data_IF_608095058539
#
_entry.id   IF_608095058539
#
_cell.length_a   1.000
_cell.length_b   1.000
_cell.length_c   1.000
_cell.angle_alpha   90.00
_cell.angle_beta   90.00
_cell.angle_gamma   90.00
#
_symmetry.space_group_name_H-M   'P 1'
#
loop_
_entity.id
_entity.type
_entity.pdbx_description
1 polymer ?
#
# COMPACT_ATOMS: atom_id res chain seq x y z
N UNK A 1 2.16 17.62 43.74
CA UNK A 1 3.18 18.45 43.36
C UNK A 1 3.74 18.49 42.87
N UNK A 2 4.98 18.24 43.62
CA UNK A 2 6.24 17.97 43.06
C UNK A 2 6.56 16.90 41.91
N UNK A 3 6.32 15.63 42.04
CA UNK A 3 6.34 14.65 41.84
C UNK A 3 5.47 14.61 39.94
N UNK A 4 4.61 15.35 40.20
CA UNK A 4 3.82 15.61 38.47
C UNK A 4 4.57 16.42 37.93
N UNK A 5 5.12 17.69 38.59
CA UNK A 5 6.21 18.37 37.80
C UNK A 5 7.20 17.71 37.24
N UNK A 6 8.08 16.79 37.95
CA UNK A 6 8.98 16.07 37.53
C UNK A 6 8.72 15.06 36.34
N UNK A 7 7.91 14.30 36.42
CA UNK A 7 7.46 13.74 35.44
C UNK A 7 6.95 14.31 34.03
N UNK A 8 6.82 15.72 34.15
CA UNK A 8 6.24 16.44 32.77
C UNK A 8 7.75 17.03 33.18
N UNK A 9 8.91 17.58 33.49
CA UNK A 9 10.35 17.93 33.07
C UNK A 9 10.40 16.23 32.34
N UNK A 10 10.41 15.54 32.83
CA UNK A 10 11.17 14.59 32.16
C UNK A 10 10.84 13.97 30.79
N UNK A 11 9.45 13.83 29.93
CA UNK A 11 8.92 14.17 29.34
C UNK A 11 9.23 15.32 28.63
N UNK A 12 9.57 16.51 28.45
CA UNK A 12 10.15 17.24 28.17
C UNK A 12 11.34 17.50 27.80
N UNK A 13 12.02 16.78 28.69
CA UNK A 13 13.36 16.30 28.02
C UNK A 13 13.39 15.90 27.23
N UNK A 14 12.92 14.33 27.29
CA UNK A 14 12.71 13.35 26.47
C UNK A 14 12.42 13.66 25.05
N UNK A 15 11.36 14.69 25.09
CA UNK A 15 10.86 15.35 23.72
C UNK A 15 12.25 16.35 22.87
N UNK A 16 12.47 16.86 24.20
CA UNK A 16 13.31 18.08 23.43
C UNK A 16 14.73 17.46 22.83
N UNK A 17 15.19 16.34 23.88
CA UNK A 17 16.54 15.36 23.22
C UNK A 17 16.91 15.04 21.59
N UNK A 18 14.99 14.18 21.53
CA UNK A 18 14.38 13.78 20.02
C UNK A 18 15.04 14.81 19.13
N UNK A 19 14.24 15.83 19.12
CA UNK A 19 14.29 17.08 18.31
C UNK A 19 15.77 17.65 18.15
N UNK A 20 16.65 17.77 19.09
CA UNK A 20 17.72 18.62 19.35
C UNK A 20 18.68 17.54 18.37
N UNK A 21 19.02 16.02 18.50
CA UNK A 21 18.91 14.91 17.89
C UNK A 21 18.76 14.60 16.32
N UNK A 22 17.79 14.96 15.95
CA UNK A 22 17.43 14.40 14.64
C UNK A 22 17.90 16.16 14.35
N UNK A 23 18.07 17.28 14.67
CA UNK A 23 19.03 18.09 14.32
C UNK A 23 20.73 17.88 14.33
N UNK A 24 21.08 17.61 14.85
CA UNK A 24 22.46 17.18 15.28
C UNK A 24 23.05 15.72 14.73
N UNK A 25 22.21 14.59 14.31
CA UNK A 25 22.74 13.67 13.77
C UNK A 25 22.25 13.10 12.00
N UNK A 26 21.27 14.85 11.57
CA UNK A 26 19.92 14.57 10.44
C UNK A 26 21.12 14.38 9.28
N UNK A 27 22.07 14.49 8.84
CA UNK A 27 23.24 13.85 7.56
C UNK A 27 23.23 12.08 8.08
N UNK A 28 23.50 11.53 9.11
CA UNK A 28 23.99 10.12 9.93
C UNK A 28 22.25 9.14 9.77
N UNK A 29 21.49 10.21 9.73
CA UNK A 29 20.07 9.20 9.93
C UNK A 29 19.77 9.77 8.53
N UNK A 30 20.30 10.63 7.51
CA UNK A 30 20.09 10.37 6.04
C UNK A 30 20.45 9.55 5.46
N UNK A 31 21.58 9.22 5.89
CA UNK A 31 22.34 8.15 5.33
C UNK A 31 22.22 6.91 5.46
N UNK A 32 21.54 6.61 6.84
CA UNK A 32 21.38 5.58 7.42
C UNK A 32 19.99 5.02 6.82
N UNK A 33 19.16 6.04 6.20
CA UNK A 33 18.05 5.56 5.59
C UNK A 33 18.32 5.65 4.29
N UNK A 34 19.02 5.99 3.61
CA UNK A 34 19.32 5.58 2.49
C UNK A 34 19.42 4.30 2.14
N UNK A 35 21.09 3.69 3.33
CA UNK A 35 21.19 2.21 3.05
C UNK A 35 19.84 1.53 3.24
N UNK A 36 18.80 2.10 4.38
CA UNK A 36 17.55 1.03 4.44
C UNK A 36 16.93 1.15 3.20
N UNK A 37 16.81 2.01 2.53
CA UNK A 37 16.12 2.49 1.44
C UNK A 37 16.50 1.74 0.41
N UNK A 38 17.58 1.92 0.13
CA UNK A 38 18.20 0.48 -0.68
C UNK A 38 18.20 -0.67 -0.72
N UNK A 39 18.43 -1.42 0.80
CA UNK A 39 18.34 -2.78 1.15
C UNK A 39 16.41 -3.15 1.02
N UNK A 40 15.71 -2.32 1.26
CA UNK A 40 14.42 -2.50 0.45
C UNK A 40 13.73 -2.42 -0.27
N UNK A 41 14.20 -1.86 -1.49
CA UNK A 41 14.61 -1.84 -2.77
C UNK A 41 15.19 -3.11 -3.33
N UNK A 42 16.32 -3.45 -3.08
CA UNK A 42 16.66 -4.36 -3.74
C UNK A 42 15.84 -5.90 -3.40
N UNK A 43 15.23 -5.56 -1.99
CA UNK A 43 14.82 -7.44 -1.53
C UNK A 43 13.27 -6.73 -2.73
N UNK A 44 12.23 -5.69 -2.28
CA UNK A 44 11.30 -5.41 -2.96
C UNK A 44 11.17 -5.53 -4.38
N UNK A 45 11.99 -4.88 -4.94
CA UNK A 45 12.26 -5.60 -7.01
C UNK A 45 12.69 -7.09 -7.05
N UNK A 46 13.52 -7.59 -6.38
CA UNK A 46 13.56 -8.80 -6.55
C UNK A 46 12.24 -10.02 -6.06
N UNK A 47 11.67 -9.51 -5.37
CA UNK A 47 10.07 -10.06 -5.42
C UNK A 47 9.30 -9.57 -6.02
N UNK A 48 8.93 -8.50 -6.93
CA UNK A 48 8.39 -8.49 -7.60
C UNK A 48 8.35 -8.86 -8.93
N UNK A 49 9.98 -8.54 -9.28
CA UNK A 49 10.45 -9.20 -11.04
C UNK A 49 10.08 -10.63 -10.90
N UNK A 50 10.43 -11.52 -9.83
CA UNK A 50 10.56 -12.75 -9.76
C UNK A 50 8.70 -12.85 -10.55
N UNK A 51 7.95 -12.21 -9.50
CA UNK A 51 6.54 -12.52 -9.99
C UNK A 51 5.94 -12.35 -11.60
N UNK A 52 7.06 -10.78 -12.29
CA UNK A 52 6.98 -10.96 -13.66
C UNK A 52 7.45 -11.68 -14.41
N UNK A 53 8.59 -12.56 -13.65
CA UNK A 53 9.22 -13.67 -14.53
C UNK A 53 8.15 -14.80 -14.52
N UNK A 54 7.21 -15.35 -13.44
CA UNK A 54 6.72 -16.20 -13.68
C UNK A 54 5.42 -16.05 -14.86
N UNK A 55 4.57 -14.72 -14.27
CA UNK A 55 3.86 -14.16 -15.32
C UNK A 55 4.05 -14.63 -16.86
N UNK A 56 5.55 -14.07 -16.54
CA UNK A 56 6.04 -13.90 -18.53
C UNK A 56 6.40 -15.60 -19.23
N UNK A 57 6.43 -16.13 -18.27
CA UNK A 57 7.61 -17.57 -18.57
C UNK A 57 5.67 -18.59 -18.86
N UNK A 58 4.87 -18.00 -18.11
CA UNK A 58 3.42 -19.00 -18.38
C UNK A 58 3.03 -18.36 -19.62
N UNK A 59 2.99 -16.77 -20.29
CA UNK A 59 2.77 -16.42 -21.29
C UNK A 59 3.74 -17.21 -22.27
N UNK A 60 4.40 -17.30 -22.02
CA UNK A 60 5.31 -18.26 -23.58
C UNK A 60 5.11 -19.34 -22.97
N UNK A 61 4.57 -20.24 -22.78
CA UNK A 61 4.45 -21.77 -22.31
C UNK A 61 2.70 -21.28 -22.66
N UNK A 62 1.85 -20.49 -22.96
CA UNK A 62 0.39 -20.37 -23.54
C UNK A 62 0.86 -20.13 -25.20
N UNK A 63 1.88 -19.58 -25.61
CA UNK A 63 2.12 -18.43 -26.78
C UNK A 63 2.96 -19.78 -27.59
N UNK A 64 3.74 -20.84 -27.05
CA UNK A 64 4.39 -22.14 -27.22
C UNK A 64 2.89 -23.24 -27.94
N UNK A 65 2.52 -23.19 -26.91
CA UNK A 65 1.50 -24.22 -26.59
C UNK A 65 0.12 -23.90 -28.23
N UNK A 66 0.06 -22.47 -28.62
CA UNK A 66 -0.82 -22.11 -29.58
C UNK A 66 -0.56 -22.22 -30.59
N UNK A 67 0.75 -22.35 -31.22
CA UNK A 67 1.85 -22.24 -32.11
C UNK A 67 2.19 -23.51 -32.70
N UNK A 68 2.49 -24.69 -31.56
CA UNK A 68 1.96 -26.20 -31.99
C UNK A 68 1.04 -26.35 -32.76
N UNK A 69 0.01 -25.50 -31.87
CA UNK A 69 -1.49 -26.43 -32.16
C UNK A 69 -1.78 -25.75 -33.57
N UNK A 70 -1.22 -24.38 -34.03
CA UNK A 70 -1.20 -23.53 -35.17
C UNK A 70 -0.43 -24.21 -36.19
N UNK A 71 0.82 -24.91 -36.53
CA UNK A 71 1.05 -25.58 -36.88
C UNK A 71 0.43 -26.78 -37.56
N UNK A 72 0.24 -28.06 -36.39
CA UNK A 72 -1.16 -28.95 -36.72
C UNK A 72 -1.98 -28.80 -37.56
N UNK A 73 -2.94 -27.43 -37.60
CA UNK A 73 -3.93 -27.00 -38.14
C UNK A 73 -3.94 -26.58 -39.72
N UNK A 74 -2.53 -26.24 -39.39
CA UNK A 74 -1.91 -25.29 -41.13
C UNK A 74 -1.57 -26.64 -42.04
N UNK A 75 -0.91 -27.93 -41.66
CA UNK A 75 -0.70 -28.94 -42.32
C UNK A 75 -1.99 -29.48 -42.42
N UNK A 76 -2.84 -29.69 -41.68
CA UNK A 76 -4.13 -30.38 -42.58
C UNK A 76 -5.29 -29.43 -43.04
N UNK A 77 -4.89 -28.28 -42.80
CA UNK A 77 -6.08 -27.61 -43.71
C UNK A 77 -5.27 -27.15 -45.16
N UNK A 78 -3.79 -27.57 -45.12
CA UNK A 78 -3.24 -27.25 -46.41
C UNK A 78 -3.85 -28.81 -47.06
N UNK A 79 -3.62 -30.07 -46.23
CA UNK A 79 -3.72 -31.27 -47.01
C UNK A 79 -5.48 -31.13 -47.75
N UNK A 80 -6.33 -30.58 -46.92
CA UNK A 80 -7.54 -30.28 -47.06
C UNK A 80 -8.48 -29.09 -47.18
N UNK A 81 -8.10 -27.91 -48.52
CA UNK A 81 -8.27 -26.98 -48.05
C UNK A 81 -9.71 -26.81 -47.92
N UNK A 82 -10.44 -27.63 -48.11
CA UNK A 82 -12.17 -27.67 -48.25
C UNK A 82 -12.55 -28.49 -48.09
N UNK A 83 -14.12 -28.77 -47.30
CA UNK A 83 -14.38 -29.82 -46.39
C UNK A 83 -15.83 -30.36 -47.14
N UNK A 84 -16.76 -31.38 -47.77
CA UNK A 84 -17.70 -31.50 -48.37
C UNK A 84 -18.17 -31.26 -46.85
N UNK A 85 -19.33 -30.25 -46.99
CA UNK A 85 -20.70 -30.45 -45.63
C UNK A 85 -22.03 -31.06 -46.57
N UNK A 86 -22.57 -31.91 -45.98
CA UNK A 86 -23.23 -32.66 -46.43
C UNK A 86 -24.18 -32.11 -45.90
N UNK A 87 -25.67 -31.45 -46.38
CA UNK A 87 -27.04 -30.79 -46.11
C UNK A 87 -27.69 -31.69 -46.79
N UNK A 88 -29.03 -32.37 -45.69
CA UNK A 88 -30.05 -33.72 -45.96
C UNK A 88 -30.93 -32.37 -45.08
N UNK A 89 -31.43 -32.11 -46.54
CA UNK A 89 -33.24 -31.58 -46.59
C UNK A 89 -34.18 -32.57 -47.25
N UNK A 90 -35.56 -32.53 -46.29
CA UNK A 90 -36.81 -33.40 -46.84
C UNK A 90 -37.44 -32.45 -47.49
N UNK A 91 -37.16 -32.50 -48.60
CA UNK A 91 -38.18 -31.39 -49.88
C UNK A 91 -39.72 -32.06 -49.85
N UNK A 92 -40.27 -31.73 -49.35
CA UNK A 92 -42.10 -32.18 -49.64
C UNK A 92 -42.42 -31.63 -50.50
N UNK A 93 -42.94 -32.10 -51.82
CA UNK A 93 -43.66 -32.33 -52.80
C UNK A 93 -44.63 -32.82 -52.95
N UNK A 94 -45.78 -31.41 -53.16
CA UNK A 94 -47.20 -31.98 -53.43
C UNK A 94 -47.68 -32.94 -54.56
N UNK A 95 -47.72 -33.86 -55.31
CA UNK A 95 -48.41 -34.19 -56.10
C UNK A 95 -49.89 -34.44 -56.13
N UNK A 96 -50.66 -33.73 -57.23
CA UNK A 96 -51.65 -34.03 -57.46
C UNK A 96 -51.51 -35.14 -58.33
N UNK A 97 -52.80 -36.05 -57.97
CA UNK A 97 -52.72 -37.59 -58.73
C UNK A 97 -53.88 -37.35 -59.69
N UNK A 98 -53.89 -38.40 -60.72
CA UNK A 98 -55.14 -38.01 -61.64
C UNK A 98 -56.29 -38.45 -61.77
N UNK A 99 -56.56 -38.98 -60.25
CA UNK A 99 -57.90 -39.10 -59.56
C UNK A 99 -58.33 -37.63 -58.32
N UNK A 100 -57.54 -36.76 -58.81
CA UNK A 100 -57.80 -35.21 -58.14
C UNK A 100 -57.37 -35.04 -56.64
N UNK A 101 -56.78 -36.80 -56.04
CA UNK A 101 -56.08 -36.49 -54.48
C UNK A 101 -54.73 -36.28 -54.69
N UNK A 102 -54.25 -35.29 -53.70
CA UNK A 102 -53.20 -34.79 -53.37
C UNK A 102 -52.15 -35.98 -52.45
N UNK A 103 -51.41 -35.89 -53.11
CA UNK A 103 -50.36 -37.01 -52.13
C UNK A 103 -48.93 -35.98 -51.91
N UNK A 104 -49.03 -36.21 -50.49
CA UNK A 104 -47.12 -35.27 -49.90
C UNK A 104 -46.15 -36.59 -49.95
N UNK A 105 -45.40 -36.01 -50.96
CA UNK A 105 -43.94 -37.02 -51.25
C UNK A 105 -42.98 -36.17 -50.68
N UNK A 106 -42.13 -37.41 -49.32
CA UNK A 106 -41.12 -36.59 -48.95
C UNK A 106 -39.75 -36.98 -49.82
N UNK A 107 -39.12 -36.20 -50.68
CA UNK A 107 -38.41 -36.42 -51.14
C UNK A 107 -36.54 -36.20 -50.65
N UNK A 108 -35.85 -37.29 -49.98
CA UNK A 108 -34.74 -36.54 -49.20
C UNK A 108 -33.92 -36.23 -50.61
N UNK A 109 -33.94 -34.69 -50.43
CA UNK A 109 -32.87 -34.27 -51.15
C UNK A 109 -31.38 -34.07 -50.06
N UNK A 110 -30.33 -34.28 -50.63
CA UNK A 110 -28.73 -34.43 -50.54
C UNK A 110 -27.92 -33.48 -51.19
N UNK A 111 -27.90 -32.46 -50.50
CA UNK A 111 -27.05 -31.25 -51.23
C UNK A 111 -25.71 -31.39 -50.43
N UNK A 112 -24.71 -31.19 -51.74
CA UNK A 112 -23.09 -31.72 -51.32
C UNK A 112 -22.46 -30.02 -50.97
N UNK A 113 -22.22 -29.09 -50.45
CA UNK A 113 -21.67 -27.65 -50.61
C UNK A 113 -20.19 -27.54 -50.18
N UNK A 114 -18.98 -27.36 -50.70
CA UNK A 114 -17.57 -27.15 -50.84
C UNK A 114 -17.67 -26.22 -49.65
N UNK A 115 -17.25 -26.40 -48.61
CA UNK A 115 -17.06 -24.80 -47.39
C UNK A 115 -15.45 -24.96 -47.25
N UNK A 116 -15.24 -23.85 -47.19
CA UNK A 116 -13.79 -23.48 -46.63
C UNK A 116 -13.35 -24.49 -45.15
N UNK A 117 -12.19 -25.01 -45.13
CA UNK A 117 -11.85 -26.04 -43.94
C UNK A 117 -11.80 -24.76 -42.48
N UNK A 118 -13.08 -24.88 -41.73
CA UNK A 118 -13.37 -24.60 -40.38
C UNK A 118 -11.63 -24.54 -39.35
N UNK A 119 -10.89 -25.63 -39.89
CA UNK A 119 -9.40 -24.99 -38.94
C UNK A 119 -8.90 -23.78 -39.28
N UNK A 120 -8.76 -23.17 -40.27
CA UNK A 120 -8.58 -21.70 -41.10
C UNK A 120 -9.34 -20.51 -40.20
N UNK A 121 -10.68 -20.32 -40.19
CA UNK A 121 -11.13 -19.83 -39.07
C UNK A 121 -9.92 -20.13 -37.53
N UNK A 122 -10.07 -21.34 -36.99
CA UNK A 122 -9.73 -21.90 -35.98
C UNK A 122 -8.41 -20.91 -35.66
N UNK A 123 -7.23 -21.22 -36.54
CA UNK A 123 -5.98 -20.23 -37.22
C UNK A 123 -6.05 -18.93 -36.52
N UNK A 124 -6.91 -18.51 -37.40
CA UNK A 124 -7.17 -16.70 -37.13
C UNK A 124 -7.56 -16.23 -35.89
N UNK A 125 -8.12 -17.37 -35.29
CA UNK A 125 -8.79 -16.75 -33.89
C UNK A 125 -7.13 -17.00 -33.10
N UNK A 126 -6.47 -17.80 -33.33
CA UNK A 126 -5.26 -18.36 -32.60
C UNK A 126 -4.00 -17.06 -32.57
N UNK A 127 -4.26 -17.00 -33.76
CA UNK A 127 -3.39 -15.43 -34.25
C UNK A 127 -3.45 -14.45 -33.70
N UNK A 128 -4.96 -14.34 -33.50
CA UNK A 128 -5.37 -12.82 -32.93
C UNK A 128 -4.89 -13.24 -31.18
N UNK A 129 -5.11 -14.40 -30.38
CA UNK A 129 -4.91 -14.77 -29.26
C UNK A 129 -3.33 -14.81 -29.07
N UNK A 130 -2.54 -15.00 -30.05
CA UNK A 130 -1.06 -15.21 -29.81
C UNK A 130 -0.49 -13.51 -30.00
N UNK A 131 -1.21 -12.93 -31.03
CA UNK A 131 -0.89 -11.18 -30.97
C UNK A 131 -1.53 -10.68 -29.61
N UNK A 132 -2.20 -10.79 -28.85
CA UNK A 132 -2.60 -10.39 -27.67
C UNK A 132 -1.45 -10.86 -26.51
N UNK A 133 -1.03 -12.02 -26.65
CA UNK A 133 -0.35 -12.65 -25.71
C UNK A 133 1.21 -11.43 -25.52
N UNK A 134 1.68 -11.21 -26.65
CA UNK A 134 2.67 -10.53 -27.41
C UNK A 134 2.35 -9.46 -26.83
N UNK A 135 1.51 -8.51 -26.64
CA UNK A 135 1.15 -7.36 -26.53
C UNK A 135 1.40 -7.63 -24.97
N UNK A 136 0.99 -8.37 -24.46
CA UNK A 136 0.68 -8.45 -22.78
C UNK A 136 2.68 -8.54 -22.07
N UNK A 137 3.23 -9.40 -22.85
CA UNK A 137 4.33 -9.59 -22.67
C UNK A 137 5.33 -8.43 -22.88
N UNK A 138 5.13 -7.64 -23.92
CA UNK A 138 5.58 -6.57 -23.84
C UNK A 138 5.22 -5.65 -23.27
N UNK A 139 4.38 -5.41 -21.84
CA UNK A 139 3.87 -4.60 -21.21
C UNK A 139 4.62 -4.88 -19.87
N UNK A 140 4.65 -6.42 -19.88
CA UNK A 140 5.40 -7.16 -18.17
C UNK A 140 6.63 -7.07 -18.52
N UNK A 141 7.49 -6.92 -19.38
CA UNK A 141 9.02 -6.43 -19.92
C UNK A 141 8.64 -5.16 -20.10
N UNK A 142 8.43 -4.13 -20.30
CA UNK A 142 8.12 -2.84 -19.87
C UNK A 142 8.15 -2.54 -18.43
N UNK A 143 7.41 -3.46 -17.38
CA UNK A 143 6.67 -2.80 -16.64
C UNK A 143 8.01 -3.65 -15.51
N UNK A 144 8.70 -4.75 -15.84
CA UNK A 144 9.88 -5.05 -15.22
C UNK A 144 11.21 -3.93 -15.30
N UNK A 145 11.35 -3.52 -16.64
CA UNK A 145 12.62 -2.70 -17.05
C UNK A 145 12.39 -1.10 -15.53
N UNK A 146 11.41 -0.98 -15.37
CA UNK A 146 10.73 0.52 -14.77
C UNK A 146 10.63 -0.24 -13.36
N UNK A 147 10.29 -1.43 -12.77
CA UNK A 147 10.32 -2.02 -11.62
C UNK A 147 11.05 -1.47 -10.54
N UNK A 148 12.19 -1.05 -10.71
CA UNK A 148 13.36 -0.78 -9.73
C UNK A 148 12.91 0.83 -9.50
N UNK A 149 12.83 2.08 -10.74
CA UNK A 149 12.50 3.05 -10.12
C UNK A 149 11.44 3.39 -9.32
N UNK A 150 10.30 2.41 -9.71
CA UNK A 150 8.76 2.74 -9.13
C UNK A 150 8.65 1.95 -7.68
N UNK A 151 9.70 0.91 -7.46
CA UNK A 151 9.83 0.50 -5.89
C UNK A 151 10.85 1.95 -5.04
N UNK A 152 11.70 2.20 -5.71
CA UNK A 152 12.40 3.26 -5.31
C UNK A 152 11.20 4.80 -5.11
N UNK A 153 10.90 4.78 -5.63
CA UNK A 153 10.42 6.15 -5.50
C UNK A 153 9.07 5.87 -4.67
N UNK A 154 8.53 4.48 -4.51
CA UNK A 154 7.61 4.25 -3.13
C UNK A 154 8.18 4.07 -2.07
N UNK A 155 9.39 3.41 -1.98
CA UNK A 155 10.06 3.39 -0.58
C UNK A 155 10.76 4.92 0.00
N UNK A 156 11.01 5.56 -1.11
CA UNK A 156 11.33 7.23 -0.97
C UNK A 156 9.96 7.29 -0.26
N UNK A 157 8.76 7.82 -0.70
CA UNK A 157 7.15 8.33 -0.63
C UNK A 157 6.93 7.75 0.93
N UNK A 158 7.20 6.47 1.15
CA UNK A 158 6.72 6.28 2.53
C UNK A 158 7.58 6.37 3.61
N UNK A 159 8.68 7.11 3.80
CA UNK A 159 9.56 7.51 4.21
C UNK A 159 8.89 8.70 5.38
N UNK A 160 8.15 8.69 6.66
CA UNK A 160 8.12 9.99 7.66
C UNK A 160 8.60 9.46 8.82
N UNK A 161 8.42 10.38 9.67
CA UNK A 161 9.06 10.64 10.97
C UNK A 161 9.14 9.19 12.18
N UNK A 162 8.13 8.47 11.82
CA UNK A 162 9.06 6.93 12.30
C UNK A 162 9.94 6.44 12.04
N UNK A 163 10.21 6.35 10.83
CA UNK A 163 11.22 6.25 10.09
C UNK A 163 12.32 6.18 10.79
N UNK A 164 12.05 7.80 10.87
CA UNK A 164 13.73 8.42 10.93
C UNK A 164 14.23 8.19 12.16
N UNK A 165 12.84 8.27 13.52
CA UNK A 165 13.41 7.63 14.48
C UNK A 165 13.92 6.43 14.69
N UNK A 166 13.22 5.62 13.69
CA UNK A 166 14.04 3.94 14.02
C UNK A 166 15.78 4.09 13.61
N UNK A 167 15.49 4.94 12.48
CA UNK A 167 17.11 4.99 11.78
C UNK A 167 17.99 5.73 13.06
N UNK A 168 16.97 6.34 13.75
CA UNK A 168 18.13 6.95 15.08
C UNK A 168 18.77 6.39 15.72
N UNK A 169 17.47 6.10 16.09
CA UNK A 169 17.33 4.28 17.48
C UNK A 169 18.58 3.41 17.07
N UNK A 170 18.39 2.87 15.79
CA UNK A 170 19.49 1.95 15.22
C UNK A 170 21.20 2.73 15.43
N UNK A 171 21.15 3.96 14.71
CA UNK A 171 22.70 4.80 15.16
C UNK A 171 23.25 4.67 16.74
N UNK A 172 22.48 4.70 17.68
CA UNK A 172 22.35 5.11 19.16
C UNK A 172 22.83 3.74 19.08
N UNK A 173 22.10 3.00 18.60
CA UNK A 173 22.49 1.11 19.65
C UNK A 173 23.31 0.92 18.55
N UNK A 174 24.13 1.38 17.56
CA UNK A 174 25.39 0.33 16.51
C UNK A 174 26.08 1.20 16.75
N UNK A 175 26.57 2.40 17.04
CA UNK A 175 27.39 3.47 17.42
C UNK A 175 27.29 3.52 19.23
N UNK A 176 28.33 3.14 19.75
CA UNK A 176 28.76 3.34 21.40
C UNK A 176 29.00 5.02 21.17
N UNK A 177 29.87 5.68 20.61
CA UNK A 177 29.86 7.16 20.49
C UNK A 177 28.66 8.20 20.20
N UNK A 178 27.60 7.33 19.44
CA UNK A 178 26.45 8.44 19.26
C UNK A 178 25.73 8.10 20.47
N UNK A 179 25.85 6.88 21.21
CA UNK A 179 24.55 6.90 22.32
C UNK A 179 25.19 7.62 23.97
N UNK A 180 26.63 7.65 23.56
CA UNK A 180 27.58 8.94 24.61
C UNK A 180 26.96 9.97 24.38
N UNK A 181 26.75 10.85 23.67
CA UNK A 181 26.78 11.98 22.75
C UNK A 181 24.62 12.30 23.24
N UNK A 182 23.97 11.22 22.82
CA UNK A 182 22.64 10.87 23.03
C UNK A 182 22.63 11.26 24.58
N UNK A 183 22.97 10.05 25.54
CA UNK A 183 23.23 10.41 27.24
C UNK A 183 23.62 11.92 27.25
N UNK A 184 24.61 12.84 27.34
CA UNK A 184 25.25 13.95 27.84
C UNK A 184 24.35 14.37 27.25
N UNK A 185 23.43 14.55 26.46
CA UNK A 185 22.63 15.93 25.91
C UNK A 185 21.34 15.61 26.34
N UNK A 186 20.69 14.38 26.39
CA UNK A 186 19.43 14.17 27.65
C UNK A 186 19.90 14.51 28.62
N UNK A 187 20.93 14.01 29.68
CA UNK A 187 21.00 14.39 31.31
C UNK A 187 21.70 16.12 31.13
N UNK A 188 21.72 16.54 30.16
CA UNK A 188 22.09 18.00 29.89
C UNK A 188 20.09 18.82 30.24
N UNK A 189 19.61 18.34 29.57
CA UNK A 189 18.34 18.79 29.22
C UNK A 189 17.59 18.13 30.48
N UNK A 190 17.49 17.46 30.85
CA UNK A 190 16.89 16.65 32.25
C UNK A 190 17.37 17.74 33.71
N UNK A 191 18.95 17.82 33.71
CA UNK A 191 19.34 19.06 34.41
C UNK A 191 18.80 20.00 34.39
N UNK A 192 18.55 20.88 32.94
CA UNK A 192 18.14 22.11 33.39
C UNK A 192 16.33 21.97 33.23
N UNK A 193 15.42 21.22 33.25
CA UNK A 193 14.44 21.16 33.67
C UNK A 193 14.02 20.95 35.33
N UNK A 194 15.19 20.19 35.75
CA UNK A 194 15.32 19.68 37.13
C UNK A 194 15.33 20.89 37.54
N UNK A 195 16.27 21.89 37.09
CA UNK A 195 16.66 23.11 37.63
C UNK A 195 15.41 23.90 37.95
N UNK A 196 14.89 23.95 37.05
CA UNK A 196 13.36 25.00 37.06
C UNK A 196 12.69 24.66 37.90
N UNK A 197 12.84 23.27 38.25
CA UNK A 197 11.53 22.82 39.08
C UNK A 197 11.85 23.15 40.67
N UNK A 198 13.82 22.68 40.62
CA UNK A 198 13.76 22.77 42.50
C UNK A 198 13.86 24.32 42.44
N UNK A 199 14.25 25.14 41.53
CA UNK A 199 14.68 26.69 42.01
C UNK A 199 12.95 27.16 42.17
N UNK A 200 12.28 26.65 41.62
CA UNK A 200 10.83 27.13 42.15
C UNK A 200 10.15 26.47 43.23
N UNK A 201 11.05 25.27 43.82
CA UNK A 201 10.51 24.83 45.40
C UNK A 201 11.46 24.96 46.42
N UNK A 202 13.05 25.72 46.09
CA UNK A 202 13.51 26.42 47.16
C UNK A 202 13.53 28.24 47.34
N UNK A 203 13.32 28.64 46.39
CA UNK A 203 12.32 29.89 46.26
C UNK A 203 11.31 29.95 47.63
N UNK A 204 12.26 30.99 48.51
CA UNK A 204 11.05 31.23 49.77
C UNK A 204 9.92 32.34 49.06
N UNK A 205 8.73 32.04 49.65
CA UNK A 205 7.16 32.77 49.42
C UNK A 205 8.22 34.56 49.18
N UNK A 206 7.88 34.96 48.27
CA UNK A 206 7.80 36.40 48.00
C UNK A 206 6.66 37.19 48.93
N UNK A 207 7.62 38.43 49.21
CA UNK A 207 6.44 39.46 50.20
C UNK A 207 5.75 39.29 49.50
N UNK A 208 5.04 39.40 48.32
CA UNK A 208 4.14 39.64 47.58
C UNK A 208 3.16 38.36 47.33
N UNK A 209 3.48 37.44 47.28
CA UNK A 209 2.72 36.18 47.59
C UNK A 209 2.79 35.86 48.64
N UNK A 210 3.17 36.53 49.97
CA UNK A 210 2.39 36.18 51.18
C UNK A 210 1.58 37.35 51.75
N UNK A 211 2.01 38.59 50.53
CA UNK A 211 0.67 39.57 50.91
C UNK A 211 -0.47 39.54 50.48
N UNK A 212 -0.75 38.48 49.25
CA UNK A 212 -1.99 38.37 48.12
C UNK A 212 -2.38 37.19 49.40
N UNK A 213 -1.45 35.83 49.63
CA UNK A 213 -1.79 35.28 50.54
C UNK A 213 -2.66 35.72 51.76
N UNK A 214 -2.05 36.65 51.94
CA UNK A 214 -2.72 37.16 53.11
C UNK A 214 -4.17 38.21 52.91
N UNK A 215 -4.37 39.10 51.68
CA UNK A 215 -5.81 39.39 51.15
C UNK A 215 -6.32 38.54 50.85
N UNK A 216 -6.04 37.00 50.33
CA UNK A 216 -7.26 36.05 50.40
C UNK A 216 -7.68 35.53 51.20
N UNK A 217 -7.01 35.43 52.81
CA UNK A 217 -7.36 34.71 54.14
C UNK A 217 -8.50 35.58 54.68
N UNK A 218 -7.88 37.06 54.46
CA UNK A 218 -9.08 38.18 55.48
C UNK A 218 -10.19 37.86 54.37
N UNK A 219 -10.18 38.30 52.72
CA UNK A 219 -11.30 37.86 52.06
C UNK A 219 -12.41 36.63 52.13
N UNK A 220 -11.50 35.15 52.53
CA UNK A 220 -12.52 34.00 52.86
C UNK A 220 -12.95 34.17 54.12
N UNK A 221 -12.58 35.04 55.18
CA UNK A 221 -13.31 35.16 56.63
C UNK A 221 -13.80 36.07 56.37
N UNK A 222 -14.16 37.29 55.65
CA UNK A 222 -15.03 38.35 55.16
C UNK A 222 -16.42 37.73 55.06
N UNK A 223 -15.67 36.35 53.91
CA UNK A 223 -17.34 36.15 52.98
C UNK A 223 -17.67 35.00 53.95
N UNK A 224 -17.21 33.96 54.67
CA UNK A 224 -17.29 32.76 56.31
C UNK A 224 -18.47 34.01 56.91
N UNK A 225 -18.27 35.14 57.31
CA UNK A 225 -18.95 35.91 58.59
C UNK A 225 -20.22 36.30 57.74
N UNK A 226 -19.62 36.90 56.40
CA UNK A 226 -21.11 37.64 55.70
C UNK A 226 -22.70 35.87 55.86
N UNK A 227 -22.11 34.98 55.28
CA UNK A 227 -22.88 33.52 55.42
C UNK A 227 -23.36 33.70 56.30
N UNK A 228 -22.28 33.01 57.38
CA UNK A 228 -22.74 32.89 59.01
C UNK A 228 -24.12 34.03 59.43
N UNK A 229 -23.33 35.68 59.03
CA UNK A 229 -24.92 36.61 58.93
C UNK A 229 -25.98 36.39 58.56
N UNK A 230 -26.44 35.79 57.17
CA UNK A 230 -26.92 35.63 56.49
C UNK A 230 -27.73 34.27 57.28
N UNK A 231 -27.53 33.48 57.32
CA UNK A 231 -27.92 32.01 57.78
C UNK A 231 -28.72 32.26 59.89
N UNK A 232 -27.98 33.11 60.16
CA UNK A 232 -28.63 33.94 61.16
C UNK A 232 -29.80 34.44 61.13
N UNK A 233 -29.76 35.19 59.84
CA UNK A 233 -31.34 36.33 59.62
C UNK A 233 -32.91 35.34 59.12
N UNK A 234 -32.30 33.85 58.48
CA UNK A 234 -33.36 32.89 58.23
C UNK A 234 -33.53 32.48 59.32
N UNK A 235 -33.50 32.39 60.20
CA UNK A 235 -34.08 30.66 61.09
C UNK A 235 -34.54 32.08 62.31
N UNK A 236 -34.66 33.43 62.21
CA UNK A 236 -35.70 34.48 62.84
C UNK A 236 -36.57 34.94 62.13
#
# INVERSE_FOLDING_TARGET
MLAFRAIIAFVMAIVGSTIFDQTMFGKDIDKQMANTIEKQVAELTTQRVRIIDEKLAALHTESDSISRINTLLQEDANKNPFIIQTSRTNATTRMVMPDGSVETVNTPSVTRNEVPNPKLAQIEANNKKLQNISEQEQKWTEKKQTMEEDVRKECKESVGFLEELEAMWSIITTRPLAGIFYGIFFLLLMSLELFVVVSKTVDKECDYETAIKGAQKVRIAQLSSAFNKAEYRQVI
#
